data_IF_512085221481
#
_entry.id   IF_512085221481
#
_cell.length_a   1.000
_cell.length_b   1.000
_cell.length_c   1.000
_cell.angle_alpha   90.00
_cell.angle_beta   90.00
_cell.angle_gamma   90.00
#
_symmetry.space_group_name_H-M   'P 1'
#
loop_
_entity.id
_entity.type
_entity.pdbx_description
1 polymer ?
#
# COMPACT_ATOMS: atom_id res chain seq x y z
N UNK A 1 0.08 -7.87 -5.22
CA UNK A 1 -0.49 -6.35 -5.15
C UNK A 1 0.52 -5.81 -5.35
N UNK A 2 0.54 -4.51 -6.34
CA UNK A 2 2.03 -3.59 -6.12
C UNK A 2 1.17 -2.27 -5.33
N UNK A 3 2.14 -2.15 -4.75
CA UNK A 3 1.64 -0.14 -4.17
C UNK A 3 2.59 0.23 -4.44
N UNK A 4 2.27 1.42 -5.14
CA UNK A 4 3.05 2.53 -5.63
C UNK A 4 2.87 3.58 -4.75
N UNK A 5 4.08 3.74 -4.46
CA UNK A 5 4.35 4.95 -3.82
C UNK A 5 4.98 5.67 -3.01
N UNK A 6 5.85 7.23 -3.17
CA UNK A 6 6.34 7.42 -2.18
C UNK A 6 8.10 7.00 -1.86
N UNK A 7 9.22 7.29 -2.52
CA UNK A 7 10.38 7.78 -2.42
C UNK A 7 11.37 7.32 -1.88
N UNK A 8 12.21 6.51 -1.71
CA UNK A 8 13.18 5.72 -1.12
C UNK A 8 13.98 6.04 0.41
N UNK A 9 13.81 7.70 0.38
CA UNK A 9 14.90 8.51 1.14
C UNK A 9 13.95 8.77 2.72
N UNK A 10 12.96 8.54 2.96
CA UNK A 10 12.65 8.58 4.31
C UNK A 10 12.58 9.94 4.82
N UNK A 11 12.90 11.13 4.11
CA UNK A 11 13.18 12.22 4.85
C UNK A 11 12.73 13.55 3.76
N UNK A 12 11.66 13.36 2.72
CA UNK A 12 11.28 14.36 2.56
C UNK A 12 9.51 13.97 2.47
N UNK A 13 9.18 15.46 3.27
CA UNK A 13 7.48 15.18 3.17
C UNK A 13 6.92 14.58 1.19
N UNK A 14 6.09 13.66 0.99
CA UNK A 14 5.77 13.31 0.02
C UNK A 14 4.60 14.28 -0.73
N UNK A 15 5.12 15.28 -1.30
CA UNK A 15 4.26 16.19 -2.40
C UNK A 15 5.23 16.31 -3.21
N UNK A 16 5.38 15.97 -4.46
CA UNK A 16 5.02 16.88 -5.55
C UNK A 16 4.84 15.21 -7.22
N UNK A 17 3.43 15.24 -7.56
CA UNK A 17 2.61 15.01 -8.59
C UNK A 17 2.99 16.10 -9.05
N UNK A 18 4.32 16.24 -9.69
CA UNK A 18 4.83 17.12 -11.09
C UNK A 18 6.13 16.56 -11.78
N UNK A 19 6.41 15.37 -12.23
CA UNK A 19 7.68 15.26 -12.97
C UNK A 19 8.38 14.18 -11.98
N UNK A 20 7.83 13.33 -10.83
CA UNK A 20 8.96 12.65 -9.41
C UNK A 20 8.37 11.19 -9.76
N UNK A 21 9.51 10.35 -9.87
CA UNK A 21 10.04 8.95 -9.63
C UNK A 21 9.16 8.08 -8.19
N UNK A 22 8.71 7.35 -8.48
CA UNK A 22 7.53 5.94 -8.21
C UNK A 22 7.96 5.06 -7.39
N UNK A 23 7.84 4.75 -6.18
CA UNK A 23 8.69 3.83 -5.68
C UNK A 23 7.50 2.47 -5.67
N UNK A 24 7.80 1.66 -5.85
CA UNK A 24 6.65 0.39 -6.13
C UNK A 24 7.60 -0.49 -4.96
N UNK A 25 6.56 -0.91 -4.03
CA UNK A 25 7.18 -1.92 -3.17
C UNK A 25 5.10 -2.90 -3.14
N UNK A 26 5.81 -4.27 -2.89
CA UNK A 26 5.07 -5.11 -2.37
C UNK A 26 5.33 -5.74 -1.26
N UNK A 27 4.11 -6.75 -0.48
CA UNK A 27 3.72 -7.82 0.14
C UNK A 27 5.27 -8.98 -0.36
N UNK A 28 5.73 -9.84 0.47
CA UNK A 28 6.54 -10.83 0.77
C UNK A 28 5.48 -11.87 0.32
N UNK A 29 4.57 -12.26 -0.25
CA UNK A 29 3.89 -13.16 -1.14
C UNK A 29 4.48 -14.13 -2.31
N UNK A 30 4.45 -15.19 -1.81
CA UNK A 30 5.09 -16.51 -2.99
C UNK A 30 5.01 -15.61 -4.48
N UNK A 31 4.31 -15.50 -5.18
CA UNK A 31 4.54 -14.73 -6.55
C UNK A 31 4.86 -13.74 -6.59
N UNK A 32 5.29 -12.22 -5.71
CA UNK A 32 5.46 -11.52 -5.76
C UNK A 32 7.19 -11.88 -5.48
N UNK A 33 7.86 -12.69 -4.81
CA UNK A 33 8.84 -12.78 -4.92
C UNK A 33 9.70 -13.95 -5.39
N UNK A 34 8.66 -14.08 -6.67
CA UNK A 34 9.26 -14.71 -7.35
C UNK A 34 10.40 -13.73 -8.65
N UNK A 35 11.44 -14.72 -9.11
CA UNK A 35 12.81 -13.67 -9.85
C UNK A 35 11.61 -13.57 -10.77
N UNK A 36 11.01 -14.24 -11.72
CA UNK A 36 10.62 -13.13 -12.85
C UNK A 36 9.49 -12.05 -12.25
N UNK A 37 9.18 -12.42 -11.66
CA UNK A 37 8.01 -11.13 -10.93
C UNK A 37 8.76 -9.86 -10.24
N UNK A 38 9.78 -10.11 -10.17
CA UNK A 38 11.21 -9.02 -9.29
C UNK A 38 11.87 -8.69 -10.61
N UNK A 39 12.53 -9.50 -11.46
CA UNK A 39 12.80 -8.74 -13.19
C UNK A 39 11.86 -8.17 -13.50
N UNK A 40 10.65 -8.50 -13.93
CA UNK A 40 9.58 -7.16 -14.09
C UNK A 40 9.42 -6.60 -13.79
N UNK A 41 9.34 -6.17 -12.62
CA UNK A 41 9.11 -4.93 -11.33
C UNK A 41 10.33 -4.16 -11.93
N UNK A 42 11.38 -4.71 -11.30
CA UNK A 42 12.96 -4.09 -11.89
C UNK A 42 13.04 -3.19 -13.12
N UNK A 43 12.44 -3.95 -14.13
CA UNK A 43 12.51 -2.82 -15.65
C UNK A 43 11.20 -2.27 -15.96
N UNK A 44 9.75 -2.48 -15.04
CA UNK A 44 9.16 -1.71 -15.77
C UNK A 44 8.89 -0.34 -14.36
N UNK A 45 9.31 -0.55 -13.09
CA UNK A 45 9.21 0.45 -12.07
C UNK A 45 10.68 1.19 -11.92
N UNK A 46 10.76 2.25 -12.15
CA UNK A 46 11.67 3.09 -12.27
C UNK A 46 12.41 3.12 -10.81
N UNK A 47 11.77 2.95 -9.38
CA UNK A 47 12.10 2.86 -8.49
C UNK A 47 11.41 1.68 -7.30
N UNK A 48 11.66 0.88 -8.20
CA UNK A 48 11.14 -0.94 -7.83
C UNK A 48 12.47 -0.95 -6.13
N UNK A 49 12.16 -1.21 -5.07
CA UNK A 49 12.47 -1.55 -3.94
C UNK A 49 11.94 -3.28 -4.12
N UNK A 50 13.15 -4.10 -4.36
CA UNK A 50 13.56 -5.41 -4.36
C UNK A 50 13.48 -6.25 -3.10
N UNK A 51 12.38 -7.66 -3.42
CA UNK A 51 12.05 -8.34 -1.97
C UNK A 51 13.07 -8.23 -0.87
N UNK A 52 14.77 -8.60 -1.23
CA UNK A 52 15.43 -8.67 -0.08
C UNK A 52 15.61 -7.47 0.92
N UNK A 53 14.50 -6.29 0.72
CA UNK A 53 14.85 -4.85 1.54
C UNK A 53 13.52 -4.34 1.92
N UNK A 54 12.46 -5.62 1.92
CA UNK A 54 11.06 -5.60 2.39
C UNK A 54 11.20 -5.99 3.84
N UNK A 55 11.06 -5.67 5.17
CA UNK A 55 10.49 -6.09 6.11
C UNK A 55 9.48 -7.37 6.21
N UNK A 56 10.17 -8.47 6.70
CA UNK A 56 8.72 -9.63 6.33
C UNK A 56 7.64 -9.39 7.32
N UNK A 57 6.53 -10.08 7.07
CA UNK A 57 5.25 -9.97 8.16
C UNK A 57 4.68 -8.24 8.16
N UNK A 58 4.76 -7.47 7.43
CA UNK A 58 4.79 -5.94 8.45
C UNK A 58 3.43 -5.40 7.51
N UNK A 59 2.32 -5.52 7.59
CA UNK A 59 0.99 -5.29 7.24
C UNK A 59 1.21 -3.81 7.71
N UNK A 60 1.77 -3.10 9.06
CA UNK A 60 1.97 -1.78 9.28
C UNK A 60 2.75 -0.67 8.22
N UNK A 61 3.59 -1.25 7.52
CA UNK A 61 3.95 -0.63 6.51
C UNK A 61 3.25 -0.74 5.28
N UNK A 62 2.68 -1.45 5.05
CA UNK A 62 1.84 -1.25 3.66
C UNK A 62 0.44 -0.51 3.67
N UNK A 63 0.24 0.94 2.87
CA UNK A 63 -0.96 1.74 2.98
C UNK A 63 -1.91 0.93 2.91
N UNK A 64 -2.12 -0.02 1.57
CA UNK A 64 -3.26 -1.04 1.18
C UNK A 64 -3.90 -1.54 2.73
N UNK A 65 -3.08 -2.37 3.49
CA UNK A 65 -3.37 -2.85 4.60
C UNK A 65 -3.80 -2.08 5.71
N UNK A 66 -3.02 -1.23 6.13
CA UNK A 66 -3.39 -0.47 7.16
C UNK A 66 -4.60 0.75 6.99
N UNK A 67 -4.67 0.68 5.78
CA UNK A 67 -6.05 2.01 5.78
C UNK A 67 -6.71 1.54 4.60
N UNK A 68 -6.30 1.25 3.04
CA UNK A 68 -7.79 1.69 1.79
C UNK A 68 -8.39 0.52 1.96
N UNK A 69 -8.07 -0.67 2.65
CA UNK A 69 -9.44 -1.85 2.31
C UNK A 69 -10.06 -1.35 3.71
N UNK A 70 -9.34 -0.98 4.72
CA UNK A 70 -10.42 -0.61 5.75
C UNK A 70 -11.82 0.65 5.59
N UNK A 71 -10.99 1.61 4.56
CA UNK A 71 -11.88 2.54 4.12
C UNK A 71 -12.86 2.18 2.78
N UNK A 72 -12.57 1.45 2.03
CA UNK A 72 -12.98 0.36 0.93
C UNK A 72 -14.56 -0.11 1.73
N UNK A 73 -13.88 -1.23 2.83
CA UNK A 73 -14.84 -1.88 3.69
C UNK A 73 -16.29 -0.65 4.27
N UNK A 74 -15.67 0.33 4.89
CA UNK A 74 -16.81 1.06 4.99
C UNK A 74 -17.69 1.88 4.31
N UNK A 75 -17.13 2.05 3.42
CA UNK A 75 -17.97 2.57 2.14
C UNK A 75 -18.81 1.48 1.02
N UNK A 76 -18.65 0.19 1.80
CA UNK A 76 -19.52 -0.67 0.85
C UNK A 76 -21.14 -0.85 1.76
N UNK A 77 -21.84 -1.13 0.39
CA UNK A 77 -23.37 -1.51 1.64
C UNK A 77 -23.33 -3.40 1.78
N UNK A 78 -22.63 -3.94 2.36
CA UNK A 78 -22.75 -5.48 2.69
C UNK A 78 -24.38 -5.83 2.53
N UNK A 79 -25.36 -5.34 3.06
CA UNK A 79 -26.49 -5.92 3.08
C UNK A 79 -26.63 -6.70 1.46
N UNK A 80 -26.10 -5.51 0.55
CA UNK A 80 -26.29 -5.86 -1.03
C UNK A 80 -25.49 -6.65 -1.31
N UNK A 81 -24.90 -7.47 -0.74
CA UNK A 81 -23.61 -8.17 -1.00
C UNK A 81 -24.01 -10.01 -1.17
N UNK A 82 -24.77 -10.43 -2.37
CA UNK A 82 -25.05 -11.79 -2.22
C UNK A 82 -24.39 -12.88 -3.08
N UNK A 83 -23.74 -12.00 -4.05
CA UNK A 83 -23.06 -12.99 -5.43
C UNK A 83 -21.51 -12.09 -5.33
N UNK A 84 -21.21 -12.85 -6.05
CA UNK A 84 -19.62 -12.30 -6.68
C UNK A 84 -19.77 -10.68 -7.69
N UNK A 85 -21.05 -10.80 -8.49
CA UNK A 85 -21.46 -10.05 -9.42
C UNK A 85 -21.78 -8.46 -8.20
N UNK A 86 -22.00 -8.62 -7.18
CA UNK A 86 -22.90 -7.57 -6.36
C UNK A 86 -21.88 -6.66 -5.59
N UNK A 87 -20.48 -8.01 -5.18
CA UNK A 87 -19.45 -7.50 -4.47
C UNK A 87 -18.21 -6.91 -5.27
N UNK A 88 -18.52 -7.45 -6.68
CA UNK A 88 -17.47 -6.13 -7.54
C UNK A 88 -17.89 -5.33 -7.79
N UNK A 89 -19.39 -5.03 -7.86
CA UNK A 89 -19.91 -3.45 -8.13
C UNK A 89 -20.06 -2.71 -6.64
N UNK A 90 -19.93 -3.30 -5.60
CA UNK A 90 -20.14 -2.70 -4.27
C UNK A 90 -18.45 -2.26 -4.38
N UNK A 91 -17.40 -3.08 -4.25
CA UNK A 91 -15.87 -2.35 -4.34
C UNK A 91 -16.04 -1.46 -5.60
N UNK A 92 -16.41 -1.25 -7.01
CA UNK A 92 -15.78 -0.21 -7.52
C UNK A 92 -17.19 0.79 -6.88
N UNK A 93 -18.24 0.59 -6.59
CA UNK A 93 -19.31 1.82 -5.97
C UNK A 93 -18.19 2.68 -4.92
N UNK A 94 -17.35 1.40 -3.83
CA UNK A 94 -16.92 2.63 -2.68
C UNK A 94 -15.76 3.00 -2.86
N UNK A 95 -14.71 2.50 -3.96
CA UNK A 95 -13.83 3.42 -4.68
C UNK A 95 -13.85 5.20 -5.01
N UNK A 96 -15.42 5.35 -5.60
CA UNK A 96 -15.94 6.39 -5.74
C UNK A 96 -16.61 7.09 -4.56
N UNK A 97 -16.48 6.73 -3.78
CA UNK A 97 -17.19 7.52 -1.78
C UNK A 97 -15.82 7.52 -0.94
N UNK A 98 -14.74 6.78 -1.36
CA UNK A 98 -13.61 6.66 -0.09
C UNK A 98 -13.20 8.25 -0.45
N UNK A 99 -12.67 8.72 1.04
CA UNK A 99 -12.46 9.77 1.31
C UNK A 99 -10.73 10.10 0.96
N UNK A 100 -10.40 10.43 -0.39
CA UNK A 100 -9.45 10.93 -1.04
C UNK A 100 -7.92 11.33 0.14
N UNK A 101 -9.04 12.21 0.60
CA UNK A 101 -7.97 12.95 1.83
C UNK A 101 -7.18 11.70 2.68
N UNK A 102 -7.90 11.02 3.29
CA UNK A 102 -7.49 9.71 4.11
C UNK A 102 -6.94 8.90 3.53
N UNK A 103 -6.93 8.45 2.38
CA UNK A 103 -5.73 7.57 1.81
C UNK A 103 -4.53 8.47 1.44
N UNK A 104 -4.36 9.50 0.86
CA UNK A 104 -3.45 10.68 0.41
C UNK A 104 -2.86 10.63 2.41
N UNK A 105 -3.23 11.08 2.75
CA UNK A 105 -3.30 10.90 4.78
C UNK A 105 -1.97 10.09 5.38
N UNK A 106 -2.58 8.43 5.06
CA UNK A 106 -2.06 7.28 5.45
C UNK A 106 -0.92 6.91 4.32
N UNK A 107 -0.87 7.54 3.09
CA UNK A 107 0.60 7.31 2.22
C UNK A 107 1.57 8.07 3.20
N UNK A 108 1.18 9.83 3.47
CA UNK A 108 2.22 10.42 4.54
C UNK A 108 2.27 10.10 5.97
N UNK A 109 1.72 9.34 6.24
CA UNK A 109 1.80 8.51 7.32
C UNK A 109 3.05 6.87 7.78
N UNK A 110 3.27 6.58 6.32
CA UNK A 110 4.50 5.94 6.47
C UNK A 110 5.56 6.02 6.89
N UNK A 111 5.93 7.07 6.70
CA UNK A 111 7.62 7.54 7.77
C UNK A 111 7.19 7.93 9.46
N UNK A 112 6.23 7.69 9.78
CA UNK A 112 5.61 8.18 11.08
C UNK A 112 5.91 6.40 11.80
N UNK A 113 4.63 5.57 10.88
CA UNK A 113 4.46 4.39 11.16
C UNK A 113 5.91 3.39 11.13
N UNK A 114 7.07 3.76 10.27
CA UNK A 114 8.47 2.95 10.09
C UNK A 114 9.13 3.90 11.33
N UNK A 115 8.52 4.88 12.20
CA UNK A 115 9.37 5.48 13.25
C UNK A 115 9.24 4.66 14.32
N UNK A 116 7.77 4.37 14.57
CA UNK A 116 7.47 3.57 15.89
C UNK A 116 7.86 2.25 15.54
N UNK A 117 7.49 1.78 14.71
CA UNK A 117 8.04 0.24 14.60
C UNK A 117 9.66 -0.18 14.64
N UNK A 118 10.21 1.28 14.42
CA UNK A 118 11.89 0.97 15.05
C UNK A 118 12.02 1.81 16.61
N UNK A 119 11.18 2.23 17.07
CA UNK A 119 11.20 2.65 18.55
C UNK A 119 10.69 1.59 19.40
N UNK A 120 9.97 0.62 18.74
CA UNK A 120 9.37 -0.34 19.41
C UNK A 120 10.51 -1.58 18.92
N UNK A 121 11.47 -1.39 18.57
CA UNK A 121 12.32 -3.01 18.46
C UNK A 121 11.91 -3.72 16.49
N UNK A 122 11.11 -3.12 16.23
CA UNK A 122 10.65 -4.44 14.93
C UNK A 122 9.62 -4.87 15.75
N UNK A 123 8.64 -4.68 16.56
CA UNK A 123 7.65 -5.09 16.55
C UNK A 123 6.20 -4.45 15.88
N UNK A 124 5.15 -5.06 16.32
CA UNK A 124 4.12 -4.57 14.89
C UNK A 124 3.52 -3.01 15.98
N UNK A 125 2.82 -1.92 15.76
CA UNK A 125 2.58 -0.99 16.40
C UNK A 125 0.82 -1.04 16.92
N UNK A 126 0.17 -1.83 16.94
CA UNK A 126 -1.10 -2.65 17.70
C UNK A 126 -1.24 -3.45 18.63
#
# INVERSE_FOLDING_TARGET
MVWLGTCADGLRTPVKLENGTMDAEQDGARPHTHHLTQEWCATHFPDFIPETRWPPNSPDLCPLDYSLWNELAQCMNWDRITTKATLIEEIKSSVTKVDKEKILNSILDFTIRLREIKRNGGNNIH
#
